data_IF_424387802994
#
_entry.id   IF_424387802994
#
_cell.length_a   1.000
_cell.length_b   1.000
_cell.length_c   1.000
_cell.angle_alpha   90.00
_cell.angle_beta   90.00
_cell.angle_gamma   90.00
#
_symmetry.space_group_name_H-M   'P 1'
#
loop_
_entity.id
_entity.type
_entity.pdbx_description
1 polymer ?
#
# COMPACT_ATOMS: atom_id res chain seq x y z
N UNK A 1 -17.85 0.65 -2.40
CA UNK A 1 -16.95 -0.04 -3.87
C UNK A 1 -15.57 -0.71 -3.66
N UNK A 2 -15.37 -2.00 -3.52
CA UNK A 2 -13.73 -2.18 -3.16
C UNK A 2 -13.22 -2.36 -4.83
N UNK A 3 -11.97 -1.53 -5.26
CA UNK A 3 -11.83 -1.23 -6.57
C UNK A 3 -10.79 -2.88 -6.54
N UNK A 4 -10.88 -3.77 -6.99
CA UNK A 4 -10.24 -4.82 -6.83
C UNK A 4 -9.12 -5.14 -8.02
N UNK A 5 -8.02 -4.45 -7.88
CA UNK A 5 -6.70 -4.07 -8.82
C UNK A 5 -6.10 -5.01 -8.75
N UNK A 6 -6.00 -5.55 -9.91
CA UNK A 6 -5.00 -6.81 -10.32
C UNK A 6 -3.56 -6.65 -10.65
N UNK A 7 -2.47 -6.84 -10.29
CA UNK A 7 -1.38 -6.72 -11.03
C UNK A 7 -0.39 -8.03 -11.00
N UNK A 8 0.62 -7.75 -11.88
CA UNK A 8 2.07 -8.74 -11.66
C UNK A 8 3.01 -8.33 -11.11
N UNK A 9 2.98 -9.45 -10.77
CA UNK A 9 4.74 -9.13 -10.20
C UNK A 9 5.81 -8.74 -11.61
N UNK A 10 6.48 -7.54 -10.79
CA UNK A 10 7.56 -7.21 -12.02
C UNK A 10 8.99 -7.26 -11.39
N UNK A 11 9.99 -7.15 -11.88
CA UNK A 11 11.36 -7.34 -11.69
C UNK A 11 11.78 -5.48 -11.53
N UNK A 12 12.43 -5.30 -10.47
CA UNK A 12 12.56 -3.95 -9.83
C UNK A 12 14.03 -4.04 -10.13
N UNK A 13 15.11 -3.96 -10.33
CA UNK A 13 16.41 -4.04 -10.78
C UNK A 13 16.74 -5.91 -10.30
N UNK A 14 17.55 -6.08 -9.81
CA UNK A 14 17.85 -7.19 -8.73
C UNK A 14 16.56 -7.66 -8.41
N UNK A 15 15.86 -7.17 -7.63
CA UNK A 15 14.57 -7.25 -6.77
C UNK A 15 13.38 -7.78 -7.77
N UNK A 16 12.64 -8.41 -6.96
CA UNK A 16 10.97 -8.37 -7.28
C UNK A 16 10.10 -7.55 -6.85
N UNK A 17 9.19 -6.41 -7.64
CA UNK A 17 8.28 -5.91 -6.91
C UNK A 17 6.58 -5.72 -7.05
N UNK A 18 5.94 -5.42 -6.67
CA UNK A 18 4.52 -5.23 -6.70
C UNK A 18 4.28 -3.60 -7.12
N UNK A 19 3.66 -3.33 -8.10
CA UNK A 19 3.01 -2.25 -8.38
C UNK A 19 1.48 -1.54 -7.05
N UNK A 20 2.20 -0.69 -6.45
CA UNK A 20 0.86 -0.16 -5.54
C UNK A 20 -0.15 0.40 -6.78
N UNK A 21 -1.26 0.31 -6.41
CA UNK A 21 -1.85 1.12 -7.42
C UNK A 21 -2.05 2.89 -7.00
N UNK A 22 -2.01 3.29 -8.31
CA UNK A 22 -2.29 5.11 -8.34
C UNK A 22 -3.46 5.57 -7.23
N UNK A 23 -4.38 4.94 -6.82
CA UNK A 23 -5.29 5.04 -6.10
C UNK A 23 -5.20 4.95 -4.64
N UNK A 24 -4.37 4.30 -4.61
CA UNK A 24 -3.82 3.97 -3.28
C UNK A 24 -2.65 4.70 -1.94
N UNK A 25 -1.90 5.18 -3.42
CA UNK A 25 -0.55 5.86 -2.88
C UNK A 25 -1.08 7.11 -2.84
N UNK A 26 -2.40 7.73 -3.54
CA UNK A 26 -2.86 9.07 -3.35
C UNK A 26 -3.76 9.12 -2.36
N UNK A 27 -4.80 8.32 -2.58
CA UNK A 27 -5.16 7.88 -0.42
C UNK A 27 -4.94 8.09 0.63
N UNK A 28 -3.61 7.13 0.09
CA UNK A 28 -2.31 7.39 1.70
C UNK A 28 -1.68 8.46 1.75
N UNK A 29 -1.53 9.08 0.87
CA UNK A 29 0.02 10.41 0.68
C UNK A 29 1.10 9.46 0.70
N UNK A 30 1.29 8.22 -0.35
CA UNK A 30 2.26 7.81 0.36
C UNK A 30 3.39 8.17 -0.40
N UNK A 31 4.89 8.64 0.07
CA UNK A 31 6.02 9.25 -1.06
C UNK A 31 6.80 7.52 -0.78
N UNK A 32 7.99 7.95 -1.83
CA UNK A 32 9.21 7.62 -1.80
C UNK A 32 9.98 7.44 -0.29
N UNK A 33 10.52 5.86 0.23
CA UNK A 33 10.71 6.34 1.24
C UNK A 33 9.56 5.71 2.59
N UNK A 34 8.77 5.96 2.46
CA UNK A 34 8.15 5.16 3.27
C UNK A 34 7.74 4.16 3.86
N UNK A 35 7.75 3.73 5.15
CA UNK A 35 8.27 2.48 5.71
C UNK A 35 6.25 1.87 5.70
N UNK A 36 6.20 0.46 5.34
CA UNK A 36 5.46 0.09 4.76
C UNK A 36 6.05 -1.54 5.70
N UNK A 37 5.36 -1.86 6.19
CA UNK A 37 5.23 -3.42 7.25
C UNK A 37 4.07 -4.39 5.81
N UNK A 38 4.73 -5.54 5.88
CA UNK A 38 4.22 -6.69 4.96
C UNK A 38 4.11 -7.57 5.98
N UNK A 39 2.74 -8.65 5.97
CA UNK A 39 2.09 -9.77 6.45
C UNK A 39 1.73 -10.51 5.95
N UNK A 40 2.75 -12.01 5.39
CA UNK A 40 2.10 -12.77 4.69
C UNK A 40 1.33 -14.08 5.62
N UNK A 41 0.02 -14.46 5.34
CA UNK A 41 -0.74 -14.70 5.94
C UNK A 41 -1.22 -16.47 4.94
N UNK A 42 -0.24 -17.41 5.25
CA UNK A 42 0.08 -18.69 4.48
C UNK A 42 -1.08 -19.45 4.22
N UNK A 43 -2.33 -19.63 5.81
CA UNK A 43 -3.43 -20.14 5.45
C UNK A 43 -4.51 -19.35 4.38
N UNK A 44 -4.64 -18.25 4.06
CA UNK A 44 -5.17 -17.87 3.00
C UNK A 44 -4.63 -17.18 2.07
N UNK A 45 -3.06 -17.52 1.93
CA UNK A 45 -2.35 -17.01 0.79
C UNK A 45 -2.25 -15.55 0.54
N UNK A 46 -2.76 -15.03 1.35
CA UNK A 46 -2.66 -13.14 0.76
C UNK A 46 -1.54 -13.12 2.08
N UNK A 47 -1.06 -11.83 1.09
CA UNK A 47 0.18 -10.90 1.36
C UNK A 47 -0.55 -9.69 1.70
N UNK A 48 -0.62 -8.61 3.13
CA UNK A 48 -1.23 -7.76 3.39
C UNK A 48 -0.10 -6.51 3.85
N UNK A 49 -0.49 -5.13 3.32
CA UNK A 49 0.74 -4.27 3.35
C UNK A 49 -0.48 -3.40 4.04
N UNK A 50 0.44 -2.73 5.40
CA UNK A 50 -0.01 -1.87 6.48
C UNK A 50 0.97 -0.71 6.04
N UNK A 51 0.37 0.53 6.45
CA UNK A 51 1.11 1.45 6.49
C UNK A 51 0.81 2.25 7.56
N UNK A 52 1.68 2.22 8.54
CA UNK A 52 1.92 2.75 10.16
C UNK A 52 1.58 4.62 10.03
N UNK A 53 2.78 4.70 9.24
CA UNK A 53 3.02 6.29 9.40
C UNK A 53 2.43 7.41 7.66
N UNK A 54 1.09 6.86 7.76
CA UNK A 54 0.63 7.71 6.56
C UNK A 54 0.15 9.15 7.15
N UNK A 55 0.71 10.21 6.65
CA UNK A 55 0.10 11.75 6.25
C UNK A 55 -1.53 11.72 6.31
N UNK A 56 -2.17 11.08 6.72
CA UNK A 56 -3.39 11.27 6.83
C UNK A 56 -3.87 12.69 7.10
N UNK A 57 -4.41 13.66 6.48
CA UNK A 57 -4.45 14.76 6.56
C UNK A 57 -5.61 14.18 7.50
N UNK A 58 -5.43 14.21 8.96
CA UNK A 58 -6.30 14.61 9.93
C UNK A 58 -7.50 15.62 9.42
N UNK A 59 -8.65 15.52 8.86
CA UNK A 59 -10.15 16.15 8.85
C UNK A 59 -10.34 16.63 10.28
N UNK A 60 -9.12 18.05 10.42
CA UNK A 60 -10.00 18.31 11.42
C UNK A 60 -11.19 19.05 11.79
N UNK A 61 -11.64 18.35 12.92
CA UNK A 61 -13.24 18.25 13.47
C UNK A 61 -13.22 19.89 13.79
N UNK A 62 -13.44 20.72 12.85
CA UNK A 62 -14.00 22.05 12.82
C UNK A 62 -15.64 21.87 14.05
N UNK A 63 -15.40 21.98 14.90
CA UNK A 63 -16.62 22.72 15.58
C UNK A 63 -15.94 23.57 16.89
#
# INVERSE_FOLDING_TARGET
MTDKITTRITRIGNSKGIIVPTSVIKALSLEEGDLVELVYQEDAQLLTASFPSTKQLKLGEGS
#
